data_IF_940793050749
#
_entry.id   IF_940793050749
#
_cell.length_a   1.000
_cell.length_b   1.000
_cell.length_c   1.000
_cell.angle_alpha   90.00
_cell.angle_beta   90.00
_cell.angle_gamma   90.00
#
_symmetry.space_group_name_H-M   'P 1'
#
loop_
_entity.id
_entity.type
_entity.pdbx_description
1 polymer ?
#
# COMPACT_ATOMS: atom_id res chain seq x y z
N UNK A 1 4.72 19.22 -20.52
CA UNK A 1 4.38 18.09 -19.23
C UNK A 1 3.25 18.16 -19.23
N UNK A 2 1.96 17.52 -19.63
CA UNK A 2 0.87 17.17 -19.74
C UNK A 2 0.49 16.82 -17.83
N UNK A 3 -0.16 17.97 -16.89
CA UNK A 3 -0.88 17.10 -15.85
C UNK A 3 -1.64 16.95 -15.57
N UNK A 4 -2.54 17.15 -16.42
CA UNK A 4 -3.82 16.02 -16.32
C UNK A 4 -3.79 14.38 -16.79
N UNK A 5 -2.48 14.41 -17.79
CA UNK A 5 -2.16 12.79 -18.05
C UNK A 5 -1.29 12.34 -16.62
N UNK A 6 -1.42 12.64 -15.47
CA UNK A 6 -0.43 12.32 -15.31
C UNK A 6 -1.42 11.68 -13.97
N UNK A 7 -2.05 13.05 -13.38
CA UNK A 7 -3.44 12.94 -12.59
C UNK A 7 -4.33 11.63 -12.78
N UNK A 8 -4.89 11.50 -14.38
CA UNK A 8 -5.97 10.31 -14.79
C UNK A 8 -5.12 9.31 -14.47
N UNK A 9 -3.78 9.17 -14.53
CA UNK A 9 -2.92 7.58 -14.72
C UNK A 9 -2.60 7.35 -13.18
N UNK A 10 -2.76 8.28 -12.03
CA UNK A 10 -2.51 8.06 -10.67
C UNK A 10 -4.09 7.67 -10.14
N UNK A 11 -5.11 8.25 -10.85
CA UNK A 11 -6.23 7.65 -10.26
C UNK A 11 -6.63 6.72 -11.09
N UNK A 12 -6.33 6.20 -12.02
CA UNK A 12 -6.46 4.82 -12.42
C UNK A 12 -5.73 3.98 -11.68
N UNK A 13 -4.22 4.02 -10.91
CA UNK A 13 -3.86 3.38 -10.42
C UNK A 13 -4.23 2.92 -8.67
N UNK A 14 -4.82 4.10 -8.25
CA UNK A 14 -5.43 4.45 -7.10
C UNK A 14 -7.11 4.33 -7.02
N UNK A 15 -7.91 3.52 -7.45
CA UNK A 15 -9.16 3.65 -7.33
C UNK A 15 -9.32 1.89 -7.72
N UNK A 16 -9.77 1.38 -6.81
CA UNK A 16 -10.36 -0.21 -7.33
C UNK A 16 -11.27 -0.20 -8.05
N UNK A 17 -12.62 1.23 -7.96
CA UNK A 17 -13.59 1.23 -8.82
C UNK A 17 -13.53 0.94 -9.89
N UNK A 18 -12.27 1.66 -10.65
CA UNK A 18 -12.18 1.62 -12.13
C UNK A 18 -11.44 0.03 -12.29
N UNK A 19 -12.23 -0.16 -13.41
CA UNK A 19 -11.55 -1.68 -14.27
C UNK A 19 -10.12 -1.41 -14.62
N UNK A 20 -9.35 -0.33 -15.09
CA UNK A 20 -8.23 0.23 -15.45
C UNK A 20 -6.88 -0.33 -13.91
N UNK A 21 -7.55 -0.26 -13.25
CA UNK A 21 -6.88 -0.59 -11.46
C UNK A 21 -6.78 -2.14 -11.48
N UNK A 22 -7.48 -3.05 -11.80
CA UNK A 22 -7.51 -4.19 -11.83
C UNK A 22 -6.88 -4.84 -13.37
N UNK A 23 -6.76 -4.14 -14.34
CA UNK A 23 -5.93 -4.53 -15.32
C UNK A 23 -4.52 -4.46 -15.27
N UNK A 24 -4.21 -3.74 -14.47
CA UNK A 24 -3.13 -3.25 -14.00
C UNK A 24 -2.22 -3.90 -13.21
N UNK A 25 -2.75 -4.88 -12.44
CA UNK A 25 -2.82 -5.86 -11.58
C UNK A 25 -2.78 -7.08 -12.30
N UNK A 26 -3.18 -7.40 -13.57
CA UNK A 26 -3.31 -8.72 -13.95
C UNK A 26 -4.06 -9.31 -14.05
N UNK A 27 -5.58 -8.62 -13.76
CA UNK A 27 -7.05 -9.60 -13.85
C UNK A 27 -7.94 -8.53 -14.66
N UNK A 28 -8.28 -9.63 -15.27
CA UNK A 28 -9.19 -9.15 -16.50
C UNK A 28 -10.46 -8.00 -16.25
N UNK A 29 -11.03 -8.14 -15.10
CA UNK A 29 -12.14 -7.13 -14.31
C UNK A 29 -12.06 -7.52 -13.18
N UNK A 30 -12.54 -6.47 -12.38
CA UNK A 30 -12.90 -6.22 -10.40
C UNK A 30 -13.47 -7.30 -10.64
N UNK A 31 -12.79 -8.64 -9.32
CA UNK A 31 -12.73 -9.70 -8.95
C UNK A 31 -14.57 -9.24 -7.99
N UNK A 32 -15.02 -10.16 -7.81
CA UNK A 32 -16.24 -10.42 -7.01
C UNK A 32 -15.93 -10.09 -5.87
N UNK A 33 -14.99 -10.54 -4.96
CA UNK A 33 -13.95 -10.45 -3.83
C UNK A 33 -13.25 -9.24 -3.69
N UNK A 34 -13.12 -8.45 -4.60
CA UNK A 34 -12.14 -7.21 -4.71
C UNK A 34 -12.13 -7.36 -2.79
N UNK A 35 -13.13 -7.06 -2.04
CA UNK A 35 -13.21 -6.39 -0.66
C UNK A 35 -12.35 -7.21 0.20
N UNK A 36 -12.42 -8.40 0.10
CA UNK A 36 -11.83 -9.79 0.86
C UNK A 36 -10.10 -9.26 0.23
N UNK A 37 -10.28 -9.46 -1.16
CA UNK A 37 -8.53 -8.85 -1.73
C UNK A 37 -7.81 -8.08 -1.11
N UNK A 38 -8.80 -6.80 -1.03
CA UNK A 38 -8.10 -5.39 -0.18
C UNK A 38 -7.61 -5.72 1.13
N UNK A 39 -8.56 -6.34 1.65
CA UNK A 39 -8.11 -6.71 2.99
C UNK A 39 -7.24 -7.63 3.58
N UNK A 40 -6.91 -8.44 2.82
CA UNK A 40 -6.18 -9.14 2.32
C UNK A 40 -4.88 -8.27 2.43
N UNK A 41 -3.82 -7.29 3.10
CA UNK A 41 -2.70 -6.71 3.48
C UNK A 41 -1.81 -8.06 2.98
N UNK A 42 -1.04 -7.57 1.85
CA UNK A 42 -0.04 -8.84 1.78
C UNK A 42 1.23 -9.08 3.21
N UNK A 43 1.22 -7.96 4.16
CA UNK A 43 1.72 -7.76 5.50
C UNK A 43 1.10 -8.41 6.47
N UNK A 44 1.42 -9.45 7.32
CA UNK A 44 0.58 -9.78 8.29
C UNK A 44 0.27 -8.97 9.72
N UNK A 45 -0.43 -8.73 9.93
CA UNK A 45 -0.80 -7.92 11.12
C UNK A 45 0.28 -7.41 12.55
N UNK A 46 1.07 -8.74 12.41
CA UNK A 46 2.14 -7.99 13.68
C UNK A 46 3.34 -7.69 12.50
N UNK A 47 3.59 -8.30 11.49
CA UNK A 47 4.64 -7.07 10.48
C UNK A 47 4.10 -5.79 10.23
N UNK A 48 2.81 -5.44 10.46
CA UNK A 48 2.39 -4.33 10.32
C UNK A 48 2.65 -3.38 11.92
N UNK A 49 2.42 -3.82 12.96
CA UNK A 49 2.40 -3.86 13.96
C UNK A 49 3.90 -3.31 14.18
N UNK A 50 5.02 -4.47 14.21
CA UNK A 50 6.30 -4.21 14.31
C UNK A 50 6.94 -2.98 13.24
N UNK A 51 6.35 -2.77 11.61
CA UNK A 51 7.14 -1.47 11.11
C UNK A 51 6.25 -0.37 11.68
N UNK A 52 5.23 -0.62 12.49
CA UNK A 52 4.36 0.82 13.35
C UNK A 52 5.34 1.21 14.36
N UNK A 53 5.70 0.19 15.20
CA UNK A 53 6.82 0.38 16.21
C UNK A 53 8.52 0.82 16.11
N UNK A 54 8.63 0.48 14.76
CA UNK A 54 9.93 1.15 14.20
C UNK A 54 9.69 2.43 13.53
N UNK A 55 8.23 2.87 13.37
CA UNK A 55 8.17 4.23 12.66
C UNK A 55 7.41 5.37 13.73
N UNK A 56 7.59 5.22 14.87
CA UNK A 56 7.23 5.67 16.18
C UNK A 56 8.21 6.06 16.74
N UNK A 57 8.60 8.18 16.93
CA UNK A 57 9.59 8.04 17.60
C UNK A 57 9.34 8.31 19.04
N UNK A 58 8.28 8.04 19.39
CA UNK A 58 7.33 7.65 20.83
C UNK A 58 7.99 5.79 21.38
N UNK A 59 8.40 5.62 20.44
CA UNK A 59 8.70 4.16 21.12
C UNK A 59 10.17 3.79 20.84
N UNK A 60 10.53 2.71 22.05
CA UNK A 60 11.58 2.31 21.82
C UNK A 60 12.39 1.94 20.55
N UNK A 61 11.94 1.08 19.74
CA UNK A 61 11.91 0.04 18.51
C UNK A 61 12.36 1.10 17.63
N UNK A 62 12.00 2.45 17.77
CA UNK A 62 12.31 3.56 16.55
C UNK A 62 13.70 3.81 16.95
N UNK A 63 14.42 3.96 17.78
CA UNK A 63 15.85 4.64 18.33
C UNK A 63 16.73 3.19 18.17
N UNK A 64 16.43 1.98 19.15
CA UNK A 64 16.91 0.50 18.35
C UNK A 64 17.52 0.52 16.84
N UNK A 65 16.47 0.78 16.17
CA UNK A 65 16.36 0.62 14.40
C UNK A 65 17.10 1.42 13.86
N UNK A 66 17.98 2.70 14.41
CA UNK A 66 18.52 3.26 14.06
C UNK A 66 20.19 3.93 14.66
N UNK A 67 19.98 2.92 15.93
CA UNK A 67 21.58 3.09 16.53
C UNK A 67 22.31 2.02 15.84
N UNK A 68 21.69 0.43 15.47
CA UNK A 68 22.12 0.14 14.88
C UNK A 68 22.93 0.08 13.57
N UNK A 69 22.87 1.20 13.08
CA UNK A 69 23.13 1.07 11.70
C UNK A 69 24.75 2.57 11.93
N UNK A 70 25.13 2.73 12.93
CA UNK A 70 26.33 3.34 13.37
C UNK A 70 27.63 2.38 12.86
#
# INVERSE_FOLDING_TARGET
>A
MDIKKQYSKYSDQMNPNNDKYWKNRGYTKKPENWEDLSKKSPMSKEAQDNRSRQRNPNNEAYYKSREGNQ
#
